data_IF_347356851505
#
_entry.id   IF_347356851505
#
_cell.length_a   1.000
_cell.length_b   1.000
_cell.length_c   1.000
_cell.angle_alpha   90.00
_cell.angle_beta   90.00
_cell.angle_gamma   90.00
#
_symmetry.space_group_name_H-M   'P 1'
#
loop_
_entity.id
_entity.type
_entity.pdbx_description
1 polymer ?
#
# COMPACT_ATOMS: atom_id res chain seq x y z
N UNK A 1 -52.69 28.48 0.58
CA UNK A 1 -54.08 28.51 0.68
C UNK A 1 -54.34 29.87 2.00
N UNK A 2 -53.58 29.17 2.87
CA UNK A 2 -53.54 29.66 4.26
C UNK A 2 -53.39 31.10 4.46
N UNK A 3 -51.95 31.26 3.54
CA UNK A 3 -51.69 32.72 3.99
C UNK A 3 -53.06 33.60 3.40
N UNK A 4 -53.02 33.83 2.07
CA UNK A 4 -54.33 34.88 1.65
C UNK A 4 -55.35 34.82 2.47
N UNK A 5 -56.22 33.46 3.27
CA UNK A 5 -57.21 33.44 4.32
C UNK A 5 -56.40 34.37 5.63
N UNK A 6 -55.36 34.43 6.00
CA UNK A 6 -55.28 35.17 7.45
C UNK A 6 -54.54 36.80 6.20
N UNK A 7 -54.36 36.89 5.48
CA UNK A 7 -54.53 38.34 4.92
C UNK A 7 -55.87 38.67 5.07
N UNK A 8 -57.01 38.39 4.77
CA UNK A 8 -58.35 38.55 4.27
C UNK A 8 -59.06 38.52 5.84
N UNK A 9 -58.59 37.95 6.76
CA UNK A 9 -58.83 37.96 8.08
C UNK A 9 -58.80 39.18 8.63
N UNK A 10 -56.99 39.45 8.17
CA UNK A 10 -56.11 40.97 8.76
C UNK A 10 -57.42 42.12 8.35
N UNK A 11 -57.54 41.90 7.17
CA UNK A 11 -57.91 42.85 6.20
C UNK A 11 -59.19 43.31 6.75
N UNK A 12 -60.15 42.40 6.82
CA UNK A 12 -61.08 42.54 7.94
C UNK A 12 -61.51 43.25 9.23
N UNK A 13 -60.16 42.69 10.35
CA UNK A 13 -60.20 43.38 11.27
C UNK A 13 -59.60 45.11 11.19
N UNK A 14 -59.45 45.32 9.95
CA UNK A 14 -58.58 46.36 10.27
C UNK A 14 -59.07 47.81 9.42
N UNK A 15 -60.90 47.48 8.94
CA UNK A 15 -61.39 48.06 8.31
C UNK A 15 -62.73 48.75 9.02
N UNK A 16 -62.30 48.08 10.05
CA UNK A 16 -63.63 48.28 10.87
C UNK A 16 -62.90 50.36 12.17
N UNK A 17 -62.07 50.76 11.74
CA UNK A 17 -61.67 52.20 12.30
C UNK A 17 -61.93 52.98 10.66
N UNK A 18 -62.97 53.96 11.59
CA UNK A 18 -63.12 54.71 10.07
C UNK A 18 -62.41 55.69 9.39
N UNK A 19 -61.15 55.73 10.12
CA UNK A 19 -60.27 56.86 9.76
C UNK A 19 -59.23 57.14 8.48
N UNK A 20 -59.05 55.39 7.50
CA UNK A 20 -58.49 54.91 6.68
C UNK A 20 -58.72 53.27 6.12
N UNK A 21 -59.97 53.40 5.88
CA UNK A 21 -60.48 52.45 5.12
C UNK A 21 -59.96 51.65 4.01
N UNK A 22 -59.16 51.08 3.30
CA UNK A 22 -58.63 50.53 2.54
C UNK A 22 -60.25 49.92 1.77
N UNK A 23 -59.98 49.93 0.35
CA UNK A 23 -61.47 49.19 -0.55
C UNK A 23 -60.88 47.69 -0.35
N UNK A 24 -61.99 47.20 -0.66
CA UNK A 24 -61.95 45.20 -0.98
C UNK A 24 -61.51 45.01 -2.19
N UNK A 25 -61.48 46.08 -2.97
CA UNK A 25 -60.42 46.02 -4.64
C UNK A 25 -59.19 46.33 -4.38
N UNK A 26 -58.44 47.57 -3.52
CA UNK A 26 -57.50 47.70 -3.36
C UNK A 26 -56.44 46.04 -2.26
N UNK A 27 -57.58 45.73 -2.01
CA UNK A 27 -56.78 44.52 -0.89
C UNK A 27 -56.72 43.46 -1.96
N UNK A 28 -57.67 43.45 -3.25
CA UNK A 28 -57.36 42.08 -3.99
C UNK A 28 -56.03 42.55 -4.82
N UNK A 29 -56.05 43.99 -5.45
CA UNK A 29 -55.27 44.63 -6.11
C UNK A 29 -53.29 43.99 -5.35
N UNK A 30 -53.59 44.53 -4.04
CA UNK A 30 -52.31 44.48 -3.71
C UNK A 30 -51.85 42.99 -2.96
N UNK A 31 -52.76 42.06 -2.56
CA UNK A 31 -52.62 40.83 -2.94
C UNK A 31 -52.36 40.11 -3.73
N UNK A 32 -52.91 40.28 -4.82
CA UNK A 32 -52.75 39.40 -6.19
C UNK A 32 -51.04 39.81 -7.27
N UNK A 33 -51.03 41.19 -6.43
CA UNK A 33 -49.19 42.08 -6.76
C UNK A 33 -48.49 41.07 -6.32
N UNK A 34 -48.84 41.08 -4.86
CA UNK A 34 -47.85 39.86 -3.42
C UNK A 34 -47.64 38.59 -4.25
N UNK A 35 -48.57 37.77 -4.77
CA UNK A 35 -48.43 36.23 -5.19
C UNK A 35 -48.26 36.88 -6.61
N UNK A 36 -48.24 37.77 -7.57
CA UNK A 36 -47.51 37.59 -8.62
C UNK A 36 -45.40 37.67 -8.10
N UNK A 37 -45.42 38.51 -7.31
CA UNK A 37 -43.71 38.57 -6.94
C UNK A 37 -43.44 37.33 -6.57
N UNK A 38 -44.20 36.86 -5.23
CA UNK A 38 -43.97 35.23 -5.18
C UNK A 38 -43.84 34.40 -6.35
N UNK A 39 -44.38 34.70 -7.06
CA UNK A 39 -44.52 33.37 -8.31
C UNK A 39 -43.13 33.69 -8.82
N UNK A 40 -42.64 35.24 -9.40
CA UNK A 40 -41.33 35.66 -10.05
C UNK A 40 -40.37 34.86 -9.17
N UNK A 41 -40.05 35.25 -8.08
CA UNK A 41 -39.10 34.83 -7.22
C UNK A 41 -39.04 33.08 -7.11
N UNK A 42 -40.19 32.66 -7.00
CA UNK A 42 -40.15 31.17 -7.29
C UNK A 42 -39.83 30.82 -9.18
N UNK A 43 -40.40 31.61 -9.77
CA UNK A 43 -39.49 30.81 -11.28
C UNK A 43 -38.06 31.15 -11.28
N UNK A 44 -37.40 32.38 -10.26
CA UNK A 44 -35.57 32.91 -10.31
C UNK A 44 -35.44 31.71 -9.85
N UNK A 45 -35.90 31.25 -8.42
CA UNK A 45 -35.27 30.22 -7.48
C UNK A 45 -35.39 28.81 -8.81
N UNK A 46 -36.45 28.69 -9.04
CA UNK A 46 -36.15 26.99 -9.85
C UNK A 46 -35.06 27.36 -11.13
N UNK A 47 -35.02 28.32 -11.67
CA UNK A 47 -33.99 28.29 -13.15
C UNK A 47 -32.56 28.39 -12.28
N UNK A 48 -32.47 28.74 -11.12
CA UNK A 48 -31.74 28.79 -10.22
C UNK A 48 -30.64 27.37 -9.68
N UNK A 49 -31.69 26.73 -9.31
CA UNK A 49 -31.24 25.44 -9.15
C UNK A 49 -31.35 24.49 -10.40
N UNK A 50 -31.93 24.97 -11.55
CA UNK A 50 -31.39 23.86 -12.91
C UNK A 50 -30.45 24.24 -13.43
N UNK A 51 -29.72 25.43 -13.32
CA UNK A 51 -27.98 25.89 -13.67
C UNK A 51 -27.28 24.86 -12.50
N UNK A 52 -28.05 25.34 -11.41
CA UNK A 52 -26.71 24.27 -10.51
C UNK A 52 -26.75 22.76 -10.59
N UNK A 53 -28.11 22.08 -11.21
CA UNK A 53 -27.83 21.12 -10.96
C UNK A 53 -27.47 20.39 -12.07
N UNK A 54 -27.35 21.03 -13.41
CA UNK A 54 -26.43 20.91 -14.59
C UNK A 54 -24.97 21.27 -14.18
N UNK A 55 -24.94 22.32 -13.93
CA UNK A 55 -23.16 22.55 -13.14
C UNK A 55 -22.79 20.79 -12.60
N UNK A 56 -23.39 21.20 -11.82
CA UNK A 56 -23.11 19.50 -10.33
C UNK A 56 -23.43 18.16 -11.56
N UNK A 57 -23.68 18.39 -12.37
CA UNK A 57 -24.21 16.90 -13.19
C UNK A 57 -22.61 17.07 -13.90
N UNK A 58 -21.84 18.09 -14.78
CA UNK A 58 -20.84 18.55 -15.43
C UNK A 58 -19.55 18.07 -14.12
N UNK A 59 -19.51 18.41 -12.99
CA UNK A 59 -18.77 18.03 -12.45
C UNK A 59 -18.62 16.58 -11.68
N UNK A 60 -19.75 15.95 -11.54
CA UNK A 60 -19.42 14.67 -11.55
C UNK A 60 -18.98 13.81 -12.54
N UNK A 61 -19.51 14.25 -13.54
CA UNK A 61 -19.37 13.65 -14.95
C UNK A 61 -17.07 13.78 -15.02
N UNK A 62 -16.84 14.62 -14.74
CA UNK A 62 -14.89 14.96 -14.70
C UNK A 62 -14.88 13.87 -13.34
N UNK A 63 -15.54 14.02 -12.51
CA UNK A 63 -15.10 12.85 -11.12
C UNK A 63 -14.90 11.50 -11.45
N UNK A 64 -15.56 10.94 -12.62
CA UNK A 64 -15.66 10.26 -13.10
C UNK A 64 -14.62 9.46 -13.76
N UNK A 65 -14.21 10.65 -14.74
CA UNK A 65 -13.31 10.08 -15.58
C UNK A 65 -11.97 10.01 -14.97
N UNK A 66 -11.91 11.09 -13.80
CA UNK A 66 -11.00 11.31 -13.14
C UNK A 66 -10.26 9.31 -12.04
N UNK A 67 -11.45 9.25 -11.86
CA UNK A 67 -11.63 7.99 -11.02
C UNK A 67 -11.22 6.71 -12.01
N UNK A 68 -11.62 7.04 -13.50
CA UNK A 68 -11.25 5.71 -14.53
C UNK A 68 -9.90 5.64 -14.40
N UNK A 69 -9.09 7.24 -14.53
CA UNK A 69 -7.49 7.35 -15.08
C UNK A 69 -7.08 6.61 -13.95
N UNK A 70 -7.18 7.03 -12.43
CA UNK A 70 -6.21 6.36 -11.31
C UNK A 70 -6.50 5.11 -11.06
N UNK A 71 -7.67 4.30 -11.31
CA UNK A 71 -7.87 2.92 -11.51
C UNK A 71 -7.05 2.42 -12.55
N UNK A 72 -6.74 2.67 -13.72
CA UNK A 72 -5.78 2.97 -14.40
C UNK A 72 -4.06 2.57 -14.05
N UNK A 73 -3.58 3.59 -13.53
CA UNK A 73 -2.64 3.85 -12.81
C UNK A 73 -2.46 3.15 -12.28
N UNK A 74 -3.23 2.70 -11.09
CA UNK A 74 -3.18 1.86 -9.87
C UNK A 74 -2.81 0.46 -10.65
N UNK A 75 -3.24 -0.07 -11.84
CA UNK A 75 -3.43 -1.39 -12.33
C UNK A 75 -1.87 -1.47 -12.97
N UNK A 76 -1.22 -0.64 -13.33
CA UNK A 76 0.13 -0.27 -14.51
C UNK A 76 1.07 -0.63 -13.15
N UNK A 77 1.05 0.30 -12.06
CA UNK A 77 1.91 0.56 -11.01
C UNK A 77 1.60 -1.23 -10.26
N UNK A 78 0.39 -2.05 -10.18
CA UNK A 78 0.34 -3.26 -9.29
C UNK A 78 1.10 -4.44 -10.62
N UNK A 79 1.39 -4.42 -11.53
CA UNK A 79 1.84 -5.46 -12.37
C UNK A 79 3.21 -4.62 -12.29
N UNK A 80 3.88 -3.61 -12.15
CA UNK A 80 5.20 -3.46 -12.28
C UNK A 80 5.74 -3.85 -10.97
N UNK A 81 4.77 -3.77 -9.47
CA UNK A 81 4.99 -4.26 -8.11
C UNK A 81 5.37 -5.97 -8.53
N UNK A 82 4.11 -6.16 -9.46
CA UNK A 82 4.95 -7.77 -9.58
C UNK A 82 6.03 -8.56 -10.27
N UNK A 83 6.25 -7.75 -11.37
CA UNK A 83 7.25 -8.00 -12.13
C UNK A 83 8.48 -7.53 -11.35
N UNK A 84 9.11 -6.81 -10.43
CA UNK A 84 9.83 -6.39 -9.39
C UNK A 84 10.12 -7.22 -8.67
N UNK A 85 8.76 -8.29 -7.92
CA UNK A 85 8.70 -9.27 -6.97
C UNK A 85 9.45 -10.12 -7.68
N UNK A 86 9.26 -10.78 -9.06
CA UNK A 86 9.63 -11.90 -9.64
C UNK A 86 11.50 -11.44 -9.94
N UNK A 87 11.63 -10.12 -10.31
CA UNK A 87 13.13 -10.03 -10.05
C UNK A 87 14.03 -10.22 -9.23
N UNK A 88 13.64 -9.69 -7.94
CA UNK A 88 14.19 -9.92 -6.80
C UNK A 88 14.35 -11.10 -6.63
N UNK A 89 13.25 -12.22 -6.37
CA UNK A 89 13.49 -13.43 -6.31
C UNK A 89 14.29 -14.00 -7.65
N UNK A 90 14.68 -13.77 -8.50
CA UNK A 90 15.41 -14.54 -9.43
C UNK A 90 16.99 -13.69 -9.02
N UNK A 91 17.23 -12.51 -8.47
CA UNK A 91 18.22 -12.04 -7.99
C UNK A 91 18.54 -12.57 -6.51
N UNK A 92 17.83 -12.77 -5.57
CA UNK A 92 18.02 -13.95 -4.65
C UNK A 92 18.49 -14.94 -5.06
N UNK A 93 17.84 -16.22 -5.60
CA UNK A 93 18.24 -17.20 -6.18
C UNK A 93 19.83 -17.28 -6.90
N UNK A 94 20.19 -16.08 -7.78
CA UNK A 94 21.43 -15.60 -8.00
C UNK A 94 22.54 -15.88 -7.23
N UNK A 95 22.64 -14.64 -5.88
CA UNK A 95 23.18 -14.40 -5.07
C UNK A 95 23.63 -15.99 -4.02
N UNK A 96 22.30 -16.72 -4.08
CA UNK A 96 22.72 -17.83 -3.50
C UNK A 96 23.51 -18.57 -3.95
N UNK A 97 23.50 -18.88 -5.09
CA UNK A 97 24.34 -19.79 -6.40
C UNK A 97 25.84 -19.37 -6.12
N UNK A 98 25.84 -17.85 -5.85
CA UNK A 98 27.03 -17.36 -6.05
C UNK A 98 27.66 -17.35 -5.08
N UNK A 99 27.32 -17.63 -3.90
CA UNK A 99 27.50 -17.79 -2.59
C UNK A 99 28.49 -19.74 -1.88
N UNK A 100 27.11 -20.24 -3.00
CA UNK A 100 27.74 -21.74 -2.65
C UNK A 100 29.14 -22.17 -3.65
N UNK A 101 29.09 -20.80 -4.86
CA UNK A 101 30.35 -21.48 -5.73
C UNK A 101 31.90 -20.74 -5.44
N UNK A 102 31.33 -19.59 -4.34
CA UNK A 102 32.08 -19.19 -3.36
C UNK A 102 32.92 -19.85 -2.46
N UNK A 103 31.97 -20.36 -1.88
CA UNK A 103 32.28 -21.24 -0.82
C UNK A 103 33.11 -22.91 -1.38
N UNK A 104 32.77 -23.50 -2.14
CA UNK A 104 33.13 -24.35 -2.99
C UNK A 104 34.83 -23.74 -3.87
N UNK A 105 35.00 -22.45 -4.12
CA UNK A 105 36.19 -22.02 -4.42
C UNK A 105 37.18 -21.84 -3.45
N UNK A 106 36.75 -21.45 -2.33
CA UNK A 106 37.17 -21.29 -0.74
C UNK A 106 37.92 -22.73 -0.72
N UNK A 107 36.90 -24.03 -0.43
CA UNK A 107 37.40 -24.97 -0.36
C UNK A 107 38.74 -25.92 -1.02
N UNK A 108 38.30 -25.53 -2.14
CA UNK A 108 39.39 -25.76 -3.53
C UNK A 108 41.02 -25.30 -3.17
N UNK A 109 40.71 -23.62 -3.55
CA UNK A 109 41.87 -22.95 -2.18
C UNK A 109 42.78 -23.61 -1.37
N UNK A 110 41.80 -24.01 -0.21
CA UNK A 110 42.76 -24.57 0.83
C UNK A 110 43.54 -26.50 0.49
N UNK A 111 42.84 -26.61 -0.47
CA UNK A 111 43.38 -28.41 -0.67
C UNK A 111 44.43 -27.90 -1.81
N UNK A 112 44.29 -26.75 -2.18
CA UNK A 112 45.32 -26.59 -3.28
C UNK A 112 46.78 -26.28 -2.12
N UNK A 113 46.81 -25.24 -1.50
CA UNK A 113 47.47 -25.32 -0.33
C UNK A 113 47.71 -26.09 0.16
N UNK A 114 47.34 -26.77 0.99
CA UNK A 114 47.36 -27.81 1.74
C UNK A 114 48.71 -28.49 1.03
N UNK A 115 48.33 -29.15 -0.50
CA UNK A 115 48.73 -29.72 -1.56
C UNK A 115 50.24 -29.46 -1.81
N UNK A 116 50.62 -27.78 -2.03
CA UNK A 116 51.29 -27.24 -2.25
C UNK A 116 52.20 -27.17 -1.14
N UNK A 117 52.30 -27.26 0.19
CA UNK A 117 53.12 -27.05 1.37
C UNK A 117 53.75 -28.92 1.23
N UNK A 118 52.85 -29.43 1.52
CA UNK A 118 53.08 -30.84 1.12
C UNK A 118 54.46 -31.08 -0.02
N UNK A 119 54.75 -30.47 -0.56
CA UNK A 119 55.57 -30.66 -2.11
C UNK A 119 56.73 -30.13 -1.56
N UNK A 120 56.48 -29.45 -0.77
CA UNK A 120 58.27 -28.43 -0.44
C UNK A 120 58.35 -29.07 0.54
N UNK A 121 57.70 -29.56 1.64
CA UNK A 121 58.67 -30.50 2.54
C UNK A 121 59.66 -31.98 1.95
N UNK A 122 58.91 -31.93 0.73
CA UNK A 122 59.56 -33.14 -0.03
C UNK A 122 60.97 -33.07 -0.22
N UNK A 123 60.68 -31.53 -0.78
CA UNK A 123 62.19 -31.54 -2.03
C UNK A 123 63.11 -30.42 -0.66
N UNK A 124 62.90 -30.79 0.13
CA UNK A 124 64.24 -30.24 1.32
C UNK A 124 65.40 -31.00 1.21
N UNK A 125 66.31 -31.41 0.62
CA UNK A 125 67.54 -31.72 0.12
C UNK A 125 68.16 -32.36 1.68
N UNK A 126 67.61 -33.72 2.37
CA UNK A 126 68.83 -33.91 3.14
C UNK A 126 70.26 -34.39 2.32
N UNK A 127 71.11 -33.52 2.93
CA UNK A 127 72.33 -34.19 2.27
C UNK A 127 73.10 -35.35 3.20
N UNK A 128 73.56 -36.36 2.91
CA UNK A 128 74.42 -37.64 4.00
C UNK A 128 73.93 -38.81 4.46
N UNK A 129 73.05 -39.68 3.58
CA UNK A 129 74.21 -40.81 3.91
C UNK A 129 73.90 -42.43 3.45
N UNK A 130 74.28 -42.89 2.51
CA UNK A 130 73.49 -44.56 2.23
C UNK A 130 74.87 -45.25 2.91
N UNK A 131 74.52 -46.32 3.29
CA UNK A 131 73.66 -47.20 2.51
C UNK A 131 72.50 -48.39 3.67
N UNK A 132 71.47 -48.52 3.44
CA UNK A 132 71.23 -50.12 2.92
C UNK A 132 69.52 -50.97 3.68
N UNK A 133 69.37 -51.77 2.54
CA UNK A 133 67.74 -52.06 2.26
C UNK A 133 66.94 -52.18 3.27
N UNK A 134 65.62 -51.83 2.35
CA UNK A 134 64.24 -52.31 2.33
C UNK A 134 63.52 -52.46 1.13
N UNK A 135 63.19 -52.35 0.43
CA UNK A 135 61.90 -52.63 -0.54
C UNK A 135 60.77 -52.87 0.11
N UNK A 136 59.70 -51.23 0.62
CA UNK A 136 58.54 -51.48 0.74
C UNK A 136 58.43 -50.55 -0.34
N UNK A 137 57.65 -51.59 -1.71
CA UNK A 137 56.47 -50.96 -2.34
C UNK A 137 55.15 -50.08 -1.64
N UNK A 138 55.20 -48.64 -1.80
CA UNK A 138 53.99 -48.12 -1.07
C UNK A 138 53.60 -47.84 -2.13
N UNK A 139 52.11 -48.90 -2.69
CA UNK A 139 51.15 -49.10 -3.37
C UNK A 139 50.12 -47.41 -2.92
N UNK A 140 50.40 -46.36 -4.39
CA UNK A 140 49.29 -45.58 -4.53
C UNK A 140 48.91 -46.91 -5.29
N UNK A 141 47.26 -46.53 -4.51
CA UNK A 141 46.03 -46.78 -5.50
C UNK A 141 45.87 -45.60 -6.33
N UNK A 142 46.77 -45.93 -7.45
CA UNK A 142 45.94 -45.34 -8.93
C UNK A 142 44.56 -45.53 -8.79
N UNK A 143 43.47 -44.18 -8.58
CA UNK A 143 41.96 -44.62 -8.85
C UNK A 143 41.99 -44.61 -10.01
N UNK A 144 41.15 -46.37 -10.84
CA UNK A 144 41.03 -46.64 -11.79
C UNK A 144 40.39 -45.79 -12.62
N UNK A 145 40.87 -44.96 -14.06
CA UNK A 145 40.15 -43.88 -14.93
C UNK A 145 39.15 -43.92 -15.18
N UNK A 146 38.44 -45.28 -15.03
CA UNK A 146 37.23 -45.93 -15.68
C UNK A 146 36.15 -45.38 -14.37
N UNK A 147 36.66 -45.28 -12.75
CA UNK A 147 36.10 -45.08 -11.99
C UNK A 147 35.55 -43.49 -12.09
N UNK A 148 36.61 -42.72 -12.45
CA UNK A 148 36.80 -41.26 -12.43
C UNK A 148 35.66 -40.50 -13.64
N UNK A 149 35.57 -41.55 -14.64
CA UNK A 149 34.64 -41.21 -15.83
C UNK A 149 33.64 -41.78 -15.70
N UNK A 150 33.05 -42.54 -14.84
CA UNK A 150 31.71 -43.04 -14.33
C UNK A 150 31.12 -42.10 -13.32
N UNK A 151 32.03 -41.52 -12.57
CA UNK A 151 31.45 -40.64 -11.48
C UNK A 151 30.93 -39.27 -12.65
N UNK A 152 32.49 -38.66 -13.67
CA UNK A 152 32.09 -37.47 -14.12
C UNK A 152 30.46 -37.19 -15.11
N UNK A 153 30.34 -38.96 -15.81
CA UNK A 153 29.29 -39.57 -16.58
C UNK A 153 27.73 -39.36 -15.61
N UNK A 154 27.92 -39.77 -14.78
CA UNK A 154 26.88 -39.44 -13.43
C UNK A 154 26.54 -38.12 -13.05
N UNK A 155 27.62 -37.02 -13.11
CA UNK A 155 27.34 -35.84 -12.52
C UNK A 155 26.83 -35.17 -14.25
N UNK A 156 27.02 -35.25 -15.58
CA UNK A 156 26.61 -34.75 -16.51
C UNK A 156 25.09 -35.44 -16.63
N UNK A 157 24.82 -36.74 -16.46
CA UNK A 157 23.38 -36.41 -16.47
C UNK A 157 22.48 -36.07 -15.16
N UNK A 158 23.22 -35.63 -14.11
CA UNK A 158 22.57 -35.21 -12.88
C UNK A 158 21.83 -33.72 -13.54
N UNK A 159 23.21 -32.86 -13.71
CA UNK A 159 23.00 -31.66 -14.73
C UNK A 159 22.09 -31.49 -15.66
N UNK A 160 22.22 -32.39 -16.48
CA UNK A 160 21.52 -32.45 -17.62
C UNK A 160 19.83 -33.05 -17.44
N UNK A 161 19.12 -33.56 -16.42
CA UNK A 161 18.37 -34.06 -15.86
C UNK A 161 17.55 -32.82 -15.46
N UNK A 162 18.60 -31.86 -14.68
CA UNK A 162 17.87 -30.48 -13.99
C UNK A 162 17.53 -29.89 -14.80
N UNK A 163 18.47 -29.16 -16.10
CA UNK A 163 18.26 -28.26 -16.96
C UNK A 163 17.14 -29.04 -17.71
N UNK A 164 16.74 -30.15 -18.08
CA UNK A 164 15.47 -30.57 -18.91
C UNK A 164 14.25 -30.45 -18.23
N UNK A 165 14.25 -30.47 -16.63
CA UNK A 165 13.52 -29.77 -15.79
C UNK A 165 13.02 -28.68 -15.64
N UNK A 166 13.36 -27.44 -15.69
CA UNK A 166 13.64 -26.33 -15.72
C UNK A 166 13.17 -25.49 -17.77
N UNK A 167 13.28 -26.24 -18.37
CA UNK A 167 12.49 -25.57 -19.84
C UNK A 167 10.89 -25.83 -19.72
N UNK A 168 9.80 -24.64 -19.14
CA UNK A 168 9.54 -24.22 -19.91
C UNK A 168 9.80 -23.44 -20.96
N UNK A 169 8.80 -23.53 -21.98
CA UNK A 169 8.94 -22.92 -23.27
C UNK A 169 9.68 -21.93 -23.53
N UNK A 170 10.61 -21.82 -24.32
CA UNK A 170 10.98 -20.46 -25.24
C UNK A 170 10.05 -20.57 -26.67
N UNK A 171 9.12 -19.92 -26.63
CA UNK A 171 8.12 -19.16 -27.54
C UNK A 171 8.19 -18.02 -27.55
N UNK A 172 9.63 -17.33 -28.04
CA UNK A 172 9.85 -15.98 -28.47
C UNK A 172 11.22 -16.37 -29.35
N UNK A 173 10.60 -16.87 -30.11
CA UNK A 173 11.43 -16.29 -31.75
C UNK A 173 10.70 -15.32 -32.60
N UNK A 174 11.47 -14.61 -32.92
CA UNK A 174 11.10 -13.16 -33.80
C UNK A 174 9.53 -12.08 -33.35
N UNK A 175 10.27 -11.12 -33.23
CA UNK A 175 9.99 -9.80 -33.90
C UNK A 175 11.21 -9.08 -33.42
N UNK A 176 12.57 -9.03 -34.21
CA UNK A 176 13.26 -7.82 -34.26
C UNK A 176 12.85 -7.32 -36.05
N UNK A 177 12.09 -6.04 -35.57
CA UNK A 177 11.77 -5.24 -36.55
C UNK A 177 12.03 -3.99 -36.11
N UNK A 178 13.17 -3.07 -36.26
CA UNK A 178 13.32 -1.63 -36.37
C UNK A 178 12.61 -0.59 -35.37
N UNK A 179 13.16 0.01 -34.87
CA UNK A 179 13.26 1.10 -34.31
C UNK A 179 14.19 1.52 -33.59
N UNK A 180 14.43 3.05 -34.59
CA UNK A 180 15.59 3.38 -34.27
C UNK A 180 15.40 4.36 -32.85
N UNK A 181 17.18 3.89 -32.26
CA UNK A 181 17.51 4.73 -31.05
C UNK A 181 17.71 5.96 -31.19
N UNK A 182 16.98 7.40 -30.92
CA UNK A 182 17.97 8.51 -30.80
C UNK A 182 18.71 8.56 -29.71
N UNK A 183 19.55 8.63 -29.68
CA UNK A 183 20.97 8.66 -28.83
C UNK A 183 20.78 9.43 -27.78
N UNK A 184 19.97 9.87 -27.04
CA UNK A 184 19.45 10.43 -25.58
C UNK A 184 20.65 10.62 -24.63
N UNK A 185 21.49 11.48 -24.20
CA UNK A 185 22.44 12.19 -23.44
C UNK A 185 21.97 11.41 -21.98
N UNK A 186 22.71 10.74 -21.06
CA UNK A 186 21.93 10.20 -19.51
C UNK A 186 21.42 11.77 -19.27
N UNK A 187 20.10 11.58 -18.12
CA UNK A 187 20.09 12.49 -17.44
C UNK A 187 20.58 12.48 -16.11
N UNK A 188 21.33 13.46 -15.65
CA UNK A 188 22.05 13.89 -14.45
C UNK A 188 20.96 13.38 -13.36
N UNK A 189 21.29 12.68 -12.37
CA UNK A 189 19.83 12.54 -11.10
C UNK A 189 20.30 14.28 -10.60
N UNK A 190 18.94 14.64 -10.35
CA UNK A 190 18.75 15.66 -9.75
C UNK A 190 18.00 15.17 -8.94
N UNK A 191 18.00 15.86 -7.26
CA UNK A 191 17.46 15.25 -6.31
C UNK A 191 16.06 16.50 -6.02
N UNK A 192 15.37 16.32 -7.24
CA UNK A 192 14.46 17.38 -7.23
C UNK A 192 13.19 16.71 -5.95
N UNK A 193 13.30 17.94 -4.84
CA UNK A 193 12.21 17.54 -3.86
C UNK A 193 11.35 18.35 -4.50
N UNK A 194 10.52 17.54 -4.78
CA UNK A 194 8.83 18.27 -5.42
C UNK A 194 8.50 19.07 -3.81
N UNK A 195 8.16 20.15 -3.79
CA UNK A 195 7.70 20.41 -2.69
C UNK A 195 6.34 21.13 -3.46
N UNK A 196 5.55 20.04 -3.33
CA UNK A 196 3.97 20.70 -3.59
C UNK A 196 3.61 21.82 -3.34
N UNK A 197 3.73 22.96 -3.64
CA UNK A 197 3.14 24.17 -3.16
C UNK A 197 1.37 24.01 -3.27
N UNK A 198 0.99 23.31 -2.65
CA UNK A 198 -0.28 22.72 -2.07
C UNK A 198 -1.23 24.61 -1.18
N UNK A 199 -1.57 25.23 -1.79
CA UNK A 199 -2.40 26.11 -1.36
C UNK A 199 -3.98 26.12 -1.93
N UNK A 200 -4.20 25.17 -2.03
CA UNK A 200 -5.64 24.86 -2.38
C UNK A 200 -5.60 23.74 -0.84
N UNK A 201 -6.29 24.25 0.23
CA UNK A 201 -6.94 24.04 1.10
C UNK A 201 -8.16 22.82 0.97
N UNK A 202 -8.89 23.09 0.05
CA UNK A 202 -9.63 21.94 -0.19
C UNK A 202 -8.89 21.02 -0.97
N UNK A 203 -7.87 20.51 -1.44
CA UNK A 203 -7.27 19.56 -1.78
C UNK A 203 -6.36 18.87 -0.75
N UNK A 204 -5.55 19.88 0.56
CA UNK A 204 -5.28 19.35 1.70
C UNK A 204 -6.50 18.24 2.96
N UNK A 205 -7.51 19.49 2.24
CA UNK A 205 -8.68 18.58 3.28
C UNK A 205 -8.71 17.43 2.78
N UNK A 206 -9.30 16.82 1.53
CA UNK A 206 -9.66 15.80 0.25
C UNK A 206 -8.95 14.69 0.64
N UNK A 207 -7.35 15.24 0.65
CA UNK A 207 -6.19 14.26 0.69
C UNK A 207 -6.24 13.72 2.31
N UNK A 208 -6.61 14.45 3.52
CA UNK A 208 -6.56 14.07 4.61
C UNK A 208 -7.92 13.10 5.03
N UNK A 209 -8.80 13.82 4.35
CA UNK A 209 -10.20 13.20 4.15
C UNK A 209 -10.21 11.69 3.86
N UNK A 210 -9.53 11.40 2.93
CA UNK A 210 -8.89 9.84 2.21
C UNK A 210 -8.01 9.24 2.99
N UNK A 211 -7.22 9.92 4.01
CA UNK A 211 -6.03 9.19 4.90
C UNK A 211 -7.02 8.61 5.82
N UNK A 212 -8.02 9.33 6.35
CA UNK A 212 -8.56 9.31 7.49
C UNK A 212 -9.62 8.35 7.36
N UNK A 213 -9.73 7.90 6.49
CA UNK A 213 -10.68 6.62 6.07
C UNK A 213 -9.55 5.67 6.03
N UNK A 214 -8.54 5.19 6.35
CA UNK A 214 -7.64 4.24 6.04
C UNK A 214 -7.01 3.82 7.71
N UNK A 215 -7.90 4.38 8.58
CA UNK A 215 -7.39 2.97 9.92
C UNK A 215 -8.33 2.38 10.10
N UNK A 216 -7.57 1.27 10.03
CA UNK A 216 -7.48 -0.26 10.71
C UNK A 216 -7.05 -0.22 11.97
N UNK A 217 -6.53 0.39 12.68
CA UNK A 217 -6.59 0.16 14.04
C UNK A 217 -7.78 -0.28 14.32
N UNK A 218 -8.21 -1.38 15.04
CA UNK A 218 -9.48 -2.04 15.90
C UNK A 218 -9.66 -1.35 17.32
N UNK A 219 -9.00 -0.50 17.70
CA UNK A 219 -8.89 0.01 19.54
C UNK A 219 -8.83 1.85 18.98
N UNK A 220 -8.55 1.92 17.75
CA UNK A 220 -8.38 3.24 17.70
C UNK A 220 -10.38 4.59 18.35
N UNK A 221 -9.50 5.34 18.77
CA UNK A 221 -11.32 5.84 19.46
C UNK A 221 -11.51 6.43 18.73
N UNK A 222 -11.58 7.29 17.34
CA UNK A 222 -11.78 7.77 15.89
C UNK A 222 -12.84 7.08 15.65
N UNK A 223 -12.08 6.21 15.37
CA UNK A 223 -12.60 5.46 13.62
C UNK A 223 -12.96 3.87 14.23
N UNK A 224 -12.90 3.18 15.44
CA UNK A 224 -13.60 1.97 15.94
C UNK A 224 -14.68 1.91 16.77
N UNK A 225 -15.32 1.23 17.18
CA UNK A 225 -16.29 0.78 17.84
C UNK A 225 -15.55 0.22 18.90
N UNK A 226 -14.66 0.82 19.52
CA UNK A 226 -14.07 -0.46 20.45
C UNK A 226 -14.41 -0.30 21.21
N UNK A 227 -14.92 0.68 22.21
CA UNK A 227 -15.32 0.88 23.51
C UNK A 227 -17.00 0.04 23.57
N UNK A 228 -17.69 0.17 22.40
CA UNK A 228 -18.83 -0.76 22.48
C UNK A 228 -18.74 -2.29 22.52
N UNK A 229 -17.49 -2.70 21.35
CA UNK A 229 -17.07 -3.99 22.03
C UNK A 229 -16.53 -4.64 22.87
N UNK A 230 -15.74 -3.32 23.89
CA UNK A 230 -15.20 -4.06 25.22
C UNK A 230 -16.23 -4.33 26.11
N UNK A 231 -17.67 -3.32 26.20
CA UNK A 231 -18.77 -3.29 27.19
C UNK A 231 -19.59 -4.63 26.76
N UNK A 232 -19.41 -5.32 25.94
CA UNK A 232 -19.85 -6.89 25.39
C UNK A 232 -18.96 -7.96 25.50
N UNK A 233 -18.02 -8.07 25.82
CA UNK A 233 -16.86 -9.14 25.85
C UNK A 233 -16.90 -9.30 27.37
N UNK A 234 -16.93 -10.78 27.91
CA UNK A 234 -16.94 -10.50 29.01
C UNK A 234 -15.24 -11.64 29.08
N UNK A 235 -14.20 -10.49 29.87
CA UNK A 235 -12.89 -10.80 30.13
C UNK A 235 -12.63 -11.65 30.79
N UNK A 236 -13.42 -12.17 32.38
CA UNK A 236 -13.02 -13.34 32.78
C UNK A 236 -12.72 -14.34 32.20
N UNK A 237 -13.39 -14.68 31.12
CA UNK A 237 -13.20 -15.86 30.28
C UNK A 237 -12.29 -15.51 28.96
N UNK A 238 -11.60 -14.77 29.24
CA UNK A 238 -10.28 -15.20 28.12
C UNK A 238 -9.17 -15.78 28.95
N UNK A 239 -8.31 -15.98 27.39
CA UNK A 239 -6.98 -16.62 27.67
C UNK A 239 -5.92 -15.32 28.40
N UNK A 240 -4.84 -15.72 29.03
CA UNK A 240 -3.75 -14.72 29.76
C UNK A 240 -3.67 -13.79 28.45
N UNK A 241 -3.60 -14.24 27.18
CA UNK A 241 -2.83 -13.18 26.10
C UNK A 241 -3.50 -12.21 25.77
N UNK A 242 -4.80 -12.48 25.71
CA UNK A 242 -6.11 -11.62 24.82
C UNK A 242 -6.21 -10.67 26.16
N UNK A 243 -6.07 -11.13 27.39
CA UNK A 243 -5.97 -10.09 28.86
C UNK A 243 -5.32 -9.25 28.71
N UNK A 244 -4.10 -9.46 28.10
CA UNK A 244 -3.03 -8.65 27.98
C UNK A 244 -3.12 -7.85 26.76
N UNK A 245 -3.22 -8.49 26.02
CA UNK A 245 -3.55 -7.47 24.36
C UNK A 245 -4.59 -6.11 24.72
N UNK A 246 -5.93 -6.82 25.07
CA UNK A 246 -7.10 -5.97 25.95
C UNK A 246 -6.70 -4.59 26.87
N UNK A 247 -6.33 -5.08 27.55
CA UNK A 247 -5.37 -3.93 29.13
C UNK A 247 -4.32 -3.22 27.88
N UNK A 248 -3.85 -3.44 27.05
CA UNK A 248 -2.52 -2.60 26.13
C UNK A 248 -3.70 -1.49 25.60
N UNK A 249 -4.90 -2.25 24.50
CA UNK A 249 -5.46 -1.81 23.99
C UNK A 249 -5.83 -0.80 24.35
N UNK A 250 -6.94 -0.65 25.57
CA UNK A 250 -7.24 0.09 26.74
C UNK A 250 -6.49 1.28 27.10
N UNK A 251 -5.05 1.32 27.48
CA UNK A 251 -4.21 1.79 28.03
C UNK A 251 -4.51 3.17 26.80
N UNK A 252 -3.85 2.69 25.60
CA UNK A 252 -3.80 3.33 24.41
C UNK A 252 -5.14 4.01 23.89
N UNK A 253 -6.34 3.52 23.68
CA UNK A 253 -7.30 3.63 23.69
C UNK A 253 -7.55 5.35 24.64
N UNK A 254 -7.59 5.51 25.73
CA UNK A 254 -7.50 6.22 26.86
C UNK A 254 -6.59 7.93 26.58
N UNK A 255 -5.08 7.34 26.24
CA UNK A 255 -3.96 8.30 25.84
C UNK A 255 -4.46 8.84 24.12
N UNK A 256 -5.54 8.17 23.08
CA UNK A 256 -5.53 8.66 22.17
C UNK A 256 -7.18 9.90 22.16
N UNK A 257 -7.88 9.20 23.31
CA UNK A 257 -9.16 10.19 23.90
C UNK A 257 -8.76 11.34 24.27
N UNK A 258 -7.40 11.57 24.63
CA UNK A 258 -6.74 13.26 24.64
C UNK A 258 -7.48 13.20 25.99
N UNK A 259 -7.26 13.92 27.51
CA UNK A 259 -7.29 14.63 28.48
C UNK A 259 -8.38 16.12 28.25
N UNK A 260 -7.56 16.62 27.18
CA UNK A 260 -7.65 17.81 27.29
C UNK A 260 -8.72 18.59 25.55
N UNK A 261 -9.34 17.33 25.78
CA UNK A 261 -10.05 17.88 23.98
C UNK A 261 -11.24 16.61 23.85
N UNK A 262 -12.09 16.53 25.12
CA UNK A 262 -13.25 15.64 25.35
C UNK A 262 -14.16 15.55 23.49
N UNK A 263 -14.45 16.58 22.98
CA UNK A 263 -15.10 16.78 21.79
C UNK A 263 -14.24 15.87 20.40
N UNK A 264 -13.28 15.92 20.15
CA UNK A 264 -12.25 15.42 19.24
C UNK A 264 -10.88 14.35 19.44
N UNK A 265 -11.07 13.16 19.81
CA UNK A 265 -10.97 12.30 19.63
C UNK A 265 -9.38 11.72 18.38
N UNK A 266 -8.46 11.82 19.29
CA UNK A 266 -7.42 11.58 18.46
C UNK A 266 -7.02 10.39 17.68
N UNK A 267 -6.40 9.79 16.66
CA UNK A 267 -6.30 9.27 15.27
C UNK A 267 -4.92 9.03 16.01
N UNK A 268 -4.49 7.50 15.86
CA UNK A 268 -2.90 6.97 15.74
C UNK A 268 -2.66 7.03 14.98
N UNK A 269 -2.93 7.42 13.62
CA UNK A 269 -2.33 6.78 12.35
C UNK A 269 -2.15 8.17 11.99
N UNK A 270 -2.72 8.90 12.23
CA UNK A 270 -2.46 10.74 11.45
C UNK A 270 -0.83 10.96 12.42
N UNK A 271 -0.96 10.76 13.65
CA UNK A 271 0.48 11.06 14.54
C UNK A 271 1.49 10.26 14.27
N UNK A 272 1.39 9.02 14.01
CA UNK A 272 2.33 8.28 13.21
C UNK A 272 3.12 7.91 12.50
N UNK A 273 2.88 9.12 11.54
CA UNK A 273 3.95 9.55 10.47
C UNK A 273 5.20 9.66 10.53
N UNK A 274 5.47 9.30 11.72
CA UNK A 274 7.36 9.42 11.77
C UNK A 274 8.07 8.31 12.54
N UNK A 275 7.24 7.47 12.70
CA UNK A 275 7.80 5.90 13.48
C UNK A 275 6.94 5.02 12.60
N UNK A 276 8.21 3.81 13.13
CA UNK A 276 7.62 2.38 12.48
C UNK A 276 6.08 1.68 12.59
N UNK A 277 5.46 1.37 11.64
CA UNK A 277 4.45 0.96 11.72
C UNK A 277 4.23 -0.92 12.12
N UNK A 278 4.13 -0.23 13.77
CA UNK A 278 3.94 -1.74 14.51
C UNK A 278 2.31 -2.24 14.75
N UNK A 279 2.18 -3.38 13.82
CA UNK A 279 0.93 -3.56 13.17
C UNK A 279 0.22 -3.99 14.79
N UNK A 280 -1.08 -4.13 15.48
CA UNK A 280 -1.34 -4.52 16.90
C UNK A 280 -2.62 -5.74 16.28
N UNK A 281 -1.82 -6.84 16.43
CA UNK A 281 -2.90 -7.79 16.51
C UNK A 281 -4.06 -8.04 17.30
N UNK A 282 -5.08 -7.97 16.71
CA UNK A 282 -6.14 -8.34 17.46
C UNK A 282 -6.21 -9.69 18.36
N UNK A 283 -6.87 -8.97 19.58
CA UNK A 283 -7.68 -10.29 20.34
C UNK A 283 -8.19 -11.18 20.15
N UNK A 284 -8.20 -12.63 20.52
CA UNK A 284 -8.87 -13.66 19.43
C UNK A 284 -9.83 -13.30 19.70
N UNK A 285 -10.34 -13.32 20.21
CA UNK A 285 -11.87 -13.39 21.36
C UNK A 285 -12.85 -11.72 20.72
N UNK A 286 -11.77 -11.06 20.06
CA UNK A 286 -12.23 -9.90 19.03
C UNK A 286 -13.29 -10.35 17.17
N UNK A 287 -14.50 -9.46 17.39
CA UNK A 287 -15.02 -9.74 16.45
C UNK A 287 -14.13 -9.37 15.33
N UNK A 288 -14.26 -10.53 14.55
CA UNK A 288 -13.42 -10.53 13.21
C UNK A 288 -14.84 -9.76 12.45
N UNK A 289 -14.80 -8.66 12.25
CA UNK A 289 -16.12 -7.47 11.46
C UNK A 289 -15.70 -8.74 9.60
N UNK A 290 -16.91 -9.09 9.40
CA UNK A 290 -17.41 -9.19 7.83
C UNK A 290 -17.35 -7.87 7.03
#
# INVERSE_FOLDING_TARGET
>A
MDEFKDLYVTYLNNNEDEDNQMSELEFFKLAFKGAMEKMDELRQQYHNLQQELKTKKNENAYYAEELVKIEGEKKTLTDEIMSLKVNEKILTEKCTILKTKNDILEEEVTILKTKNGNLKEKDEPQFLRSPTFSTNKMFVQKEDPQSMQSRMTFLENLVCSKITNLNLSNQDESIMENIDIPKAEAPILVEEKVIFNLNSVILRYALLFIYFQKCTEWWCPRHSNFKDILDKIIIKDQSTEDKYIIRKAKARYVYWQGEKNKNMPRCPVLERLKGEIGIFLAPTCWPTNN
#
